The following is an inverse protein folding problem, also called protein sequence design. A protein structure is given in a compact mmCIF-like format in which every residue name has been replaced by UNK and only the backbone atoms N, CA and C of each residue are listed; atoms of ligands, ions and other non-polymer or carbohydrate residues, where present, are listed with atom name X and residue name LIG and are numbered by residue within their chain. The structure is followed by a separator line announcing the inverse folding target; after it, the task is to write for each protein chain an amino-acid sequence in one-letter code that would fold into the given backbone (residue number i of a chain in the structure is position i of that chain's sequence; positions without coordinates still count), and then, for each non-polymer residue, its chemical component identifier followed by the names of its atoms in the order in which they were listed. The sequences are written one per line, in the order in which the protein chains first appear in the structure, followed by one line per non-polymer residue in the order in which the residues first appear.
data_IF_913575900186
#
_entry.id   IF_913575900186
#
_cell.length_a   1.000
_cell.length_b   1.000
_cell.length_c   1.000
_cell.angle_alpha   90.00
_cell.angle_beta   90.00
_cell.angle_gamma   90.00
#
_symmetry.space_group_name_H-M   'P 1'
#
loop_
_entity.id
_entity.type
_entity.pdbx_description
1 polymer ?
#
# COMPACT_ATOMS: atom_id res chain seq x y z
N UNK A 1 2.09 12.56 -9.11
CA UNK A 1 3.15 11.59 -9.48
C UNK A 1 3.58 11.36 -8.19
N UNK A 2 4.71 10.12 -8.43
CA UNK A 2 4.79 9.72 -7.02
C UNK A 2 6.67 8.67 -7.72
N UNK A 3 7.81 9.63 -7.22
CA UNK A 3 8.93 9.80 -7.32
C UNK A 3 9.30 9.56 -9.16
N UNK A 4 8.54 10.48 -9.87
CA UNK A 4 8.91 11.17 -11.24
C UNK A 4 7.95 10.24 -12.44
N UNK A 5 6.50 9.43 -11.47
CA UNK A 5 6.50 8.66 -12.80
C UNK A 5 4.74 8.61 -12.46
N UNK A 6 4.22 8.85 -13.35
CA UNK A 6 2.58 8.35 -13.00
C UNK A 6 2.25 6.85 -12.22
N UNK A 7 1.38 7.41 -11.29
CA UNK A 7 0.42 6.19 -10.86
C UNK A 7 -0.79 6.28 -11.19
N UNK A 8 -1.66 5.52 -11.88
CA UNK A 8 -3.08 5.32 -12.30
C UNK A 8 -4.05 4.78 -10.77
N UNK A 9 -4.59 5.34 -10.48
CA UNK A 9 -5.68 4.37 -9.70
C UNK A 9 -7.19 4.67 -10.41
N UNK A 10 -8.28 3.38 -10.28
CA UNK A 10 -9.22 2.79 -10.74
C UNK A 10 -10.08 2.11 -9.89
N UNK A 11 -11.04 3.02 -10.06
CA UNK A 11 -12.29 2.69 -9.63
C UNK A 11 -13.31 1.91 -10.62
N UNK A 12 -12.85 0.69 -9.83
CA UNK A 12 -13.92 -0.66 -11.02
C UNK A 12 -15.36 -0.59 -10.43
N UNK A 13 -16.57 -0.75 -11.08
CA UNK A 13 -17.97 -0.99 -11.15
C UNK A 13 -18.43 -2.02 -10.61
N UNK A 14 -17.27 -3.12 -10.81
CA UNK A 14 -17.57 -4.36 -10.25
C UNK A 14 -16.66 -4.69 -9.30
N UNK A 15 -16.60 -4.80 -7.62
CA UNK A 15 -15.04 -5.09 -6.95
C UNK A 15 -14.48 -6.79 -7.33
N UNK A 16 -12.81 -6.52 -7.41
CA UNK A 16 -12.41 -7.45 -7.51
C UNK A 16 -12.49 -8.72 -6.32
N UNK A 17 -13.18 -9.59 -6.61
CA UNK A 17 -12.98 -10.65 -5.21
C UNK A 17 -11.91 -11.20 -4.93
N UNK A 18 -10.56 -11.34 -3.64
CA UNK A 18 -9.85 -12.03 -3.16
C UNK A 18 -9.68 -12.56 -1.93
N UNK A 19 -10.05 -13.23 -1.87
CA UNK A 19 -10.80 -14.34 -0.74
C UNK A 19 -11.50 -13.56 0.09
N UNK A 20 -11.75 -12.88 1.21
CA UNK A 20 -12.91 -12.11 1.84
C UNK A 20 -12.96 -10.64 1.26
N UNK A 21 -12.06 -10.44 0.43
CA UNK A 21 -12.12 -8.67 0.25
C UNK A 21 -12.94 -8.33 -0.84
N UNK A 22 -13.67 -7.35 -0.91
CA UNK A 22 -14.07 -7.06 -2.21
C UNK A 22 -13.08 -5.64 -2.62
N UNK A 23 -12.44 -5.85 -3.61
CA UNK A 23 -11.18 -4.83 -3.79
C UNK A 23 -12.16 -4.01 -5.10
N UNK A 24 -12.28 -2.87 -5.16
CA UNK A 24 -12.79 -1.96 -5.90
C UNK A 24 -11.77 -0.89 -6.35
N UNK A 25 -10.80 -0.77 -5.86
CA UNK A 25 -9.54 0.20 -5.99
C UNK A 25 -8.37 -0.84 -6.50
N UNK A 26 -7.67 -0.24 -8.23
CA UNK A 26 -6.74 -0.84 -8.69
C UNK A 26 -5.55 0.41 -8.68
N UNK A 27 -4.64 0.11 -7.93
CA UNK A 27 -3.16 0.92 -8.72
C UNK A 27 -2.47 0.06 -9.83
N UNK A 28 -2.57 1.30 -10.61
CA UNK A 28 -1.59 0.72 -11.48
C UNK A 28 -0.22 1.82 -12.05
N UNK A 29 0.93 1.47 -11.37
CA UNK A 29 2.07 2.14 -11.37
C UNK A 29 2.76 2.13 -12.88
N UNK A 30 3.09 3.11 -13.50
CA UNK A 30 3.86 2.81 -14.61
C UNK A 30 5.27 2.31 -14.51
N UNK A 31 6.10 1.38 -15.18
CA UNK A 31 7.88 1.61 -15.05
C UNK A 31 8.36 2.69 -14.62
N UNK A 32 9.13 2.20 -13.79
CA UNK A 32 9.94 3.00 -12.91
C UNK A 32 11.42 2.26 -12.36
N UNK A 33 12.36 2.88 -11.99
CA UNK A 33 13.77 2.32 -12.37
C UNK A 33 13.54 0.41 -11.44
N UNK A 34 12.94 0.30 -10.23
CA UNK A 34 12.70 -1.21 -10.06
C UNK A 34 12.73 -1.82 -11.25
N UNK A 35 13.14 -3.13 -11.86
CA UNK A 35 12.22 -3.66 -12.66
C UNK A 35 11.48 -4.83 -12.21
N UNK A 36 10.67 -5.53 -12.02
CA UNK A 36 9.90 -6.45 -12.04
C UNK A 36 9.88 -7.25 -13.11
N UNK A 37 10.31 -8.64 -12.60
CA UNK A 37 10.52 -9.99 -14.03
C UNK A 37 8.98 -10.61 -14.64
N UNK A 38 7.87 -9.85 -13.74
CA UNK A 38 6.34 -10.43 -13.83
C UNK A 38 5.91 -9.47 -13.99
N UNK A 39 5.15 -9.42 -14.76
CA UNK A 39 3.76 -8.14 -15.01
C UNK A 39 2.56 -8.74 -14.77
N UNK A 40 2.35 -8.29 -13.29
CA UNK A 40 0.90 -9.02 -12.80
C UNK A 40 0.75 -8.54 -11.68
N UNK A 41 -0.29 -9.03 -10.41
CA UNK A 41 -0.30 -8.79 -9.26
C UNK A 41 0.28 -8.75 -8.71
N UNK A 42 0.86 -7.83 -7.61
CA UNK A 42 2.24 -7.82 -6.70
C UNK A 42 1.90 -7.82 -5.28
N UNK A 43 1.12 -7.01 -5.25
CA UNK A 43 0.66 -6.90 -3.75
C UNK A 43 -0.84 -6.07 -3.51
N UNK A 44 -1.24 -6.30 -2.33
CA UNK A 44 -2.54 -5.36 -1.47
C UNK A 44 -2.12 -4.68 -0.74
N UNK A 45 -3.04 -3.58 -0.76
CA UNK A 45 -2.88 -2.65 0.62
C UNK A 45 -4.11 -2.50 1.53
N UNK A 46 -3.90 -2.74 2.57
CA UNK A 46 -4.66 -2.90 3.55
C UNK A 46 -4.72 -1.37 4.81
N UNK A 47 -5.95 -0.85 4.77
CA UNK A 47 -5.82 0.62 5.63
C UNK A 47 -6.44 -0.13 6.97
N UNK A 48 -5.69 1.03 8.33
CA UNK A 48 -5.86 0.71 9.49
C UNK A 48 -5.18 1.99 10.10
N UNK A 49 -6.66 2.60 9.90
CA UNK A 49 -6.95 3.79 10.86
C UNK A 49 -6.56 4.03 12.27
N UNK A 50 -6.48 5.08 12.09
CA UNK A 50 -5.59 5.39 13.29
C UNK A 50 -4.81 6.68 13.41
N UNK A 51 -3.67 6.53 14.48
CA UNK A 51 -3.12 7.35 14.61
C UNK A 51 -1.83 7.12 13.70
N UNK A 52 -0.97 8.01 12.58
CA UNK A 52 -0.07 7.65 11.59
C UNK A 52 1.57 6.89 12.25
N UNK A 53 1.57 7.81 13.46
CA UNK A 53 2.60 7.32 13.97
C UNK A 53 2.53 6.28 15.27
N UNK A 54 1.39 5.60 14.90
CA UNK A 54 1.57 4.04 16.03
C UNK A 54 1.19 3.06 14.80
N UNK A 55 1.36 3.09 13.72
CA UNK A 55 0.64 2.30 12.29
C UNK A 55 1.95 1.63 12.26
N UNK A 56 2.64 0.89 12.84
CA UNK A 56 3.95 -0.08 12.71
C UNK A 56 3.30 -0.87 13.90
N UNK A 57 3.23 -0.37 15.06
CA UNK A 57 3.10 -1.39 16.24
C UNK A 57 1.30 -2.20 16.14
N UNK A 58 0.32 -1.12 15.98
CA UNK A 58 -0.74 -1.69 15.08
C UNK A 58 -0.60 -2.84 14.36
N UNK A 59 -0.32 -2.34 13.38
CA UNK A 59 0.18 -3.67 12.23
C UNK A 59 0.92 -4.60 12.73
N UNK A 60 2.00 -4.56 13.61
CA UNK A 60 2.37 -5.65 13.82
C UNK A 60 1.60 -7.06 14.97
N UNK A 61 0.38 -6.40 15.88
CA UNK A 61 -0.57 -6.92 16.81
C UNK A 61 -1.51 -7.57 15.65
N UNK A 62 -1.25 -7.23 14.35
CA UNK A 62 -1.94 -8.28 13.56
C UNK A 62 -1.31 -9.51 12.39
N UNK A 63 -0.09 -9.12 12.53
CA UNK A 63 0.63 -10.93 12.35
C UNK A 63 1.10 -11.95 13.40
N UNK A 64 0.88 -12.65 13.38
CA UNK A 64 1.45 -13.99 14.34
C UNK A 64 2.70 -14.56 14.24
N UNK A 65 3.15 -14.06 15.34
CA UNK A 65 4.76 -14.66 15.25
C UNK A 65 5.47 -15.14 14.96
N UNK A 66 4.60 -16.33 14.78
CA UNK A 66 5.62 -17.37 13.87
C UNK A 66 5.82 -17.57 12.41
N UNK A 67 4.61 -16.43 11.97
CA UNK A 67 5.21 -16.27 10.59
C UNK A 67 5.79 -15.29 10.40
N UNK A 68 6.27 -14.21 11.30
CA UNK A 68 7.52 -13.02 11.27
C UNK A 68 8.61 -14.20 11.38
N UNK A 69 8.69 -15.28 11.62
CA UNK A 69 9.62 -16.39 11.90
C UNK A 69 10.04 -16.96 10.71
N UNK A 70 9.04 -17.35 10.17
CA UNK A 70 8.92 -18.21 8.96
C UNK A 70 10.49 -17.40 8.12
N UNK A 71 11.48 -18.05 7.68
CA UNK A 71 12.26 -17.72 6.65
C UNK A 71 12.27 -17.31 5.15
N UNK A 72 12.60 -16.53 4.90
CA UNK A 72 11.60 -15.59 3.33
C UNK A 72 11.16 -14.37 3.77
N UNK A 73 10.74 -14.55 4.84
CA UNK A 73 9.16 -13.54 4.92
C UNK A 73 10.16 -12.26 5.71
N UNK A 74 10.20 -10.78 5.35
CA UNK A 74 10.55 -9.83 5.24
C UNK A 74 9.87 -8.62 5.28
N UNK A 75 10.15 -7.73 6.61
CA UNK A 75 9.44 -6.14 6.98
C UNK A 75 9.80 -5.36 6.26
N UNK A 76 9.22 -3.98 5.67
CA UNK A 76 10.20 -2.95 4.95
C UNK A 76 9.44 -1.99 5.83
N UNK A 77 9.88 -0.96 5.96
CA UNK A 77 9.08 0.59 6.94
C UNK A 77 9.41 1.42 6.18
N UNK A 78 8.45 2.54 5.51
CA UNK A 78 8.67 3.31 4.99
C UNK A 78 7.73 4.33 4.54
N UNK A 79 7.96 5.48 4.17
CA UNK A 79 6.70 6.96 4.30
C UNK A 79 6.86 7.29 3.09
N UNK A 80 6.22 7.12 1.85
CA UNK A 80 6.25 7.77 0.84
C UNK A 80 5.77 8.72 0.57
N UNK A 81 6.59 10.18 0.25
CA UNK A 81 6.15 11.34 0.07
C UNK A 81 5.46 11.83 -1.44
N UNK A 82 4.13 11.80 -1.75
CA UNK A 82 3.96 12.61 -2.73
C UNK A 82 4.41 14.16 -2.32
N UNK A 83 4.25 15.02 -3.94
CA UNK A 83 4.69 16.28 -4.04
C UNK A 83 3.97 16.90 -3.27
N UNK A 84 2.73 17.07 -3.20
CA UNK A 84 1.51 17.48 -2.12
C UNK A 84 1.20 16.88 -1.13
N UNK A 85 1.88 16.25 -0.76
CA UNK A 85 1.96 15.25 0.95
C UNK A 85 0.84 16.19 1.92
N UNK A 86 -0.31 15.99 2.30
CA UNK A 86 -0.83 16.72 3.69
C UNK A 86 -1.38 15.85 4.21
N UNK A 87 -1.33 14.32 4.16
CA UNK A 87 -1.25 13.29 5.12
C UNK A 87 -0.26 12.07 5.26
N UNK A 88 0.45 12.46 6.44
CA UNK A 88 1.46 11.07 6.87
C UNK A 88 0.77 10.12 6.43
N UNK A 89 1.63 9.42 5.40
CA UNK A 89 1.28 7.67 5.32
C UNK A 89 1.95 6.80 5.49
N UNK A 90 2.53 6.78 6.60
CA UNK A 90 3.76 5.55 6.80
C UNK A 90 3.10 4.27 6.09
N UNK A 91 4.14 3.24 5.61
CA UNK A 91 3.49 2.03 5.62
C UNK A 91 4.89 0.93 6.00
N UNK A 92 3.99 -0.20 6.47
CA UNK A 92 4.50 -0.98 6.64
C UNK A 92 4.36 -2.33 5.45
N UNK A 93 5.14 -2.73 4.91
CA UNK A 93 5.21 -3.90 4.05
C UNK A 93 5.58 -4.90 4.49
N UNK A 94 5.03 -6.10 4.39
CA UNK A 94 5.62 -7.63 4.07
C UNK A 94 5.59 -8.31 3.42
N UNK A 95 6.76 -8.91 3.22
CA UNK A 95 7.02 -9.50 1.54
C UNK A 95 7.37 -11.27 1.63
N UNK A 96 7.39 -11.74 0.85
CA UNK A 96 8.09 -12.92 0.76
C UNK A 96 8.90 -12.99 -0.74
N UNK A 97 8.88 -12.11 -0.64
CA UNK A 97 9.76 -12.15 -2.05
C UNK A 97 8.96 -11.91 -3.42
N UNK A 98 7.93 -12.57 -3.47
CA UNK A 98 6.98 -12.36 -4.62
C UNK A 98 6.03 -12.05 -4.60
N UNK A 99 4.93 -12.06 -3.23
CA UNK A 99 3.73 -11.02 -3.07
C UNK A 99 4.38 -10.25 -2.22
N UNK A 100 3.57 -9.25 -1.75
CA UNK A 100 3.61 -8.19 -0.65
C UNK A 100 2.06 -7.65 -0.08
N UNK A 101 1.93 -7.87 1.27
CA UNK A 101 0.92 -7.69 2.07
C UNK A 101 1.45 -6.09 2.53
N UNK A 102 0.77 -4.88 2.41
CA UNK A 102 1.27 -3.27 3.41
C UNK A 102 0.03 -3.08 4.14
N UNK A 103 0.15 -2.22 4.70
CA UNK A 103 -0.53 -1.48 5.67
C UNK A 103 -0.23 -0.19 5.77
N UNK A 104 -1.48 0.72 5.78
CA UNK A 104 -0.99 2.23 5.90
C UNK A 104 -2.18 2.26 6.38
N UNK A 105 -2.17 4.20 7.14
CA UNK A 105 -3.35 4.81 7.80
C UNK A 105 -4.43 4.93 6.75
N UNK A 106 -4.34 4.98 5.70
CA UNK A 106 -5.41 6.18 4.79
C UNK A 106 -5.99 5.43 3.65
N UNK A 107 -7.21 5.80 3.12
CA UNK A 107 -7.90 4.85 1.84
C UNK A 107 -6.36 6.05 0.94
N UNK A 108 -6.41 5.45 -0.37
CA UNK A 108 -5.74 6.37 -1.34
C UNK A 108 -6.53 7.12 -2.28
N UNK A 109 -7.76 6.73 -1.93
CA UNK A 109 -8.53 8.16 -2.28
C UNK A 109 -9.03 9.33 -1.81
N UNK A 110 -8.53 9.00 -0.04
CA UNK A 110 -8.42 10.13 1.12
C UNK A 110 -7.09 10.70 0.31
N UNK A 111 -5.90 10.04 0.52
CA UNK A 111 -4.21 10.78 -0.05
C UNK A 111 -5.10 11.64 -1.64
N UNK A 112 -5.38 11.01 -2.35
CA UNK A 112 -5.65 11.78 -3.25
C UNK A 112 -6.45 13.07 -3.20
N UNK A 113 -7.45 13.00 -2.74
CA UNK A 113 -8.33 13.86 -2.40
C UNK A 113 -8.03 14.78 -0.95
N UNK A 114 -6.98 14.60 -0.34
CA UNK A 114 -6.34 15.45 -0.13
C UNK A 114 -5.03 16.56 -0.91
N UNK A 115 -4.48 15.93 -1.66
CA UNK A 115 -3.67 16.53 -2.70
C UNK A 115 -4.66 17.38 -3.50
N UNK A 116 -5.55 17.52 -3.71
CA UNK A 116 -6.34 17.84 -4.84
C UNK A 116 -6.62 19.56 -4.29
N UNK A 117 -5.95 20.23 -4.87
CA UNK A 117 -6.50 21.82 -4.37
C UNK A 117 -8.08 21.73 -4.96
N UNK A 118 -8.46 22.42 -3.74
CA UNK A 118 -9.70 23.20 -4.02
C UNK A 118 -10.05 24.10 -4.95
N UNK A 119 -10.44 23.94 -6.25
CA UNK A 119 -10.35 25.02 -7.22
C UNK A 119 -11.47 25.70 -6.22
#
# INVERSE_FOLDING_TARGET
MINGRPICLFDLHEPLQVGPWQIDCIELPYPGEKRYPHEGWEHVELVLSGDPATLYARALEHLADEALLLPGIKLKQSSPKGEGERLANPTLAITDGNVTIKFHPHHIRDIVASERVKQ
#
